data_IF_129826464847
#
_entry.id   IF_129826464847
#
_cell.length_a   1.000
_cell.length_b   1.000
_cell.length_c   1.000
_cell.angle_alpha   90.00
_cell.angle_beta   90.00
_cell.angle_gamma   90.00
#
_symmetry.space_group_name_H-M   'P 1'
#
loop_
_entity.id
_entity.type
_entity.pdbx_description
1 polymer ?
#
# COMPACT_ATOMS: atom_id res chain seq x y z
N UNK A 1 -7.41 -0.34 -13.68
CA UNK A 1 -6.88 0.79 -12.45
C UNK A 1 -5.55 0.12 -11.78
N UNK A 2 -5.72 -1.62 -11.59
CA UNK A 2 -4.93 -2.07 -11.08
C UNK A 2 -2.89 -1.51 -11.80
N UNK A 3 -3.52 -2.19 -13.68
CA UNK A 3 -2.27 -1.58 -14.05
C UNK A 3 -1.49 0.01 -13.31
N UNK A 4 -1.99 0.78 -13.16
CA UNK A 4 -1.72 2.19 -13.15
C UNK A 4 -1.20 2.27 -11.56
N UNK A 5 -1.59 1.66 -10.47
CA UNK A 5 -0.73 1.64 -9.40
C UNK A 5 0.29 0.77 -9.59
N UNK A 6 0.64 -0.37 -10.39
CA UNK A 6 1.72 -0.97 -10.20
C UNK A 6 2.89 -0.57 -11.17
N UNK A 7 2.12 0.44 -12.13
CA UNK A 7 2.88 1.40 -12.70
C UNK A 7 3.68 2.19 -12.15
N UNK A 8 2.75 3.12 -11.41
CA UNK A 8 3.48 4.04 -10.73
C UNK A 8 3.94 3.80 -9.54
N UNK A 9 3.66 2.45 -8.90
CA UNK A 9 4.48 1.90 -7.69
C UNK A 9 5.95 1.33 -8.09
N UNK A 10 6.13 0.63 -9.41
CA UNK A 10 7.45 0.29 -9.97
C UNK A 10 8.07 1.75 -10.21
N UNK A 11 7.63 2.88 -11.01
CA UNK A 11 7.98 3.99 -11.09
C UNK A 11 9.19 5.20 -10.23
N UNK A 12 8.78 4.56 -9.00
CA UNK A 12 9.14 5.35 -7.53
C UNK A 12 10.11 4.29 -7.28
N UNK A 13 10.74 3.17 -7.71
CA UNK A 13 11.84 2.59 -7.59
C UNK A 13 13.31 3.54 -9.07
N UNK A 14 12.72 4.00 -10.06
CA UNK A 14 13.78 4.01 -10.86
C UNK A 14 13.99 5.87 -11.46
N UNK A 15 12.71 6.64 -10.57
CA UNK A 15 12.91 7.81 -10.83
C UNK A 15 12.11 8.66 -9.74
N UNK A 16 13.33 9.58 -8.99
CA UNK A 16 12.51 10.88 -7.90
C UNK A 16 11.74 11.71 -8.47
N UNK A 17 11.85 12.26 -9.42
CA UNK A 17 10.69 12.92 -10.84
C UNK A 17 9.29 11.99 -10.89
N UNK A 18 9.11 11.06 -10.94
CA UNK A 18 8.16 10.76 -11.18
C UNK A 18 6.74 10.44 -9.71
N UNK A 19 7.54 10.45 -8.36
CA UNK A 19 6.91 10.78 -7.63
C UNK A 19 6.48 12.45 -7.05
N UNK A 20 7.06 13.51 -7.67
CA UNK A 20 6.52 14.70 -8.34
C UNK A 20 5.22 14.73 -8.96
N UNK A 21 5.03 14.02 -9.87
CA UNK A 21 3.84 13.70 -10.38
C UNK A 21 2.47 13.83 -9.57
N UNK A 22 2.50 13.02 -9.15
CA UNK A 22 1.44 12.01 -7.88
C UNK A 22 1.33 13.08 -6.95
N UNK A 23 -0.21 13.12 -6.25
CA UNK A 23 -0.88 14.57 -5.66
C UNK A 23 -1.09 14.20 -4.65
N UNK A 24 -1.20 14.88 -3.68
CA UNK A 24 -1.04 14.53 -2.40
C UNK A 24 -2.47 13.94 -1.48
N UNK A 25 -3.59 14.25 -2.67
CA UNK A 25 -4.79 13.44 -2.53
C UNK A 25 -4.83 11.81 -2.37
N UNK A 26 -3.75 11.36 -3.10
CA UNK A 26 -3.96 9.72 -2.85
C UNK A 26 -3.20 9.08 -1.57
N UNK A 27 -2.37 10.27 -0.82
CA UNK A 27 -2.08 9.72 0.38
C UNK A 27 -3.13 9.56 1.38
N UNK A 28 -3.81 11.08 1.36
CA UNK A 28 -5.10 11.04 2.26
C UNK A 28 -6.01 9.74 1.84
N UNK A 29 -6.01 9.12 0.88
CA UNK A 29 -7.09 7.95 0.54
C UNK A 29 -6.42 7.13 1.38
N UNK A 30 -5.07 6.86 1.10
CA UNK A 30 -4.71 5.47 1.92
C UNK A 30 -4.67 5.48 3.64
N UNK A 31 -4.85 6.62 4.12
CA UNK A 31 -5.09 6.79 5.53
C UNK A 31 -6.04 6.27 5.94
N UNK A 32 -7.37 6.68 5.13
CA UNK A 32 -8.63 6.42 4.96
C UNK A 32 -9.30 4.90 5.06
N UNK A 33 -8.62 4.34 3.98
CA UNK A 33 -8.62 2.48 3.68
C UNK A 33 -7.72 2.06 4.61
N UNK A 34 -6.69 2.64 5.53
CA UNK A 34 -6.25 1.65 6.26
C UNK A 34 -6.96 1.10 7.58
N UNK A 35 -7.39 1.58 8.55
CA UNK A 35 -8.43 1.60 9.31
C UNK A 35 -9.66 0.91 9.33
N UNK A 36 -10.35 1.05 8.01
CA UNK A 36 -11.05 -0.01 7.29
C UNK A 36 -10.84 -1.15 7.28
N UNK A 37 -9.00 -1.56 6.57
CA UNK A 37 -8.71 -2.84 6.80
C UNK A 37 -8.15 -3.75 7.61
N UNK A 38 -7.51 -2.64 8.73
CA UNK A 38 -7.18 -3.07 10.35
C UNK A 38 -8.75 -3.84 10.45
N UNK A 39 -10.11 -2.69 10.50
CA UNK A 39 -11.52 -3.60 10.54
C UNK A 39 -11.79 -5.07 10.25
N UNK A 40 -11.51 -4.64 9.04
CA UNK A 40 -11.85 -5.92 7.90
C UNK A 40 -10.86 -7.17 8.40
N UNK A 41 -9.76 -7.06 8.75
CA UNK A 41 -8.63 -7.88 9.80
C UNK A 41 -9.31 -8.42 10.76
N UNK A 42 -9.75 -7.73 11.40
CA UNK A 42 -10.15 -8.41 13.15
C UNK A 42 -11.29 -8.61 13.13
N UNK A 43 -12.09 -7.65 12.56
CA UNK A 43 -14.35 -8.56 12.20
C UNK A 43 -13.96 -10.32 11.55
N UNK A 44 -13.22 -10.28 10.57
CA UNK A 44 -13.50 -11.31 9.53
C UNK A 44 -13.41 -12.57 10.70
N UNK A 45 -14.17 -13.41 10.90
CA UNK A 45 -14.00 -14.69 12.11
C UNK A 45 -13.54 -16.12 11.36
N UNK A 46 -13.81 -16.41 10.01
CA UNK A 46 -12.97 -16.48 9.23
C UNK A 46 -12.15 -16.23 7.83
N UNK A 47 -10.73 -15.52 8.60
CA UNK A 47 -10.14 -15.36 7.35
C UNK A 47 -9.60 -16.29 6.33
N UNK A 48 -9.55 -17.51 6.45
CA UNK A 48 -9.67 -18.90 5.63
C UNK A 48 -10.44 -19.01 4.51
N UNK A 49 -11.78 -18.81 4.93
CA UNK A 49 -13.04 -19.57 4.14
C UNK A 49 -12.83 -18.04 3.18
N UNK A 50 -12.42 -16.23 2.84
CA UNK A 50 -12.43 -15.74 2.48
C UNK A 50 -11.54 -15.97 0.80
N UNK A 51 -10.64 -16.79 1.29
CA UNK A 51 -9.72 -17.38 0.25
C UNK A 51 -9.40 -18.53 -0.45
N UNK A 52 -10.19 -19.41 0.49
CA UNK A 52 -9.81 -20.91 0.45
C UNK A 52 -10.30 -21.48 -0.96
N UNK A 53 -10.97 -20.79 -2.14
CA UNK A 53 -11.62 -21.19 -3.52
C UNK A 53 -10.56 -20.53 -4.63
N UNK A 54 -9.84 -19.49 -3.87
CA UNK A 54 -9.42 -19.22 -4.88
C UNK A 54 -7.77 -20.12 -5.37
N UNK A 55 -7.39 -20.05 -7.14
CA UNK A 55 -6.59 -20.37 -7.26
C UNK A 55 -5.38 -20.52 -6.60
N UNK A 56 -4.59 -22.14 -6.43
CA UNK A 56 -3.12 -21.79 -5.72
C UNK A 56 -2.42 -20.81 -5.59
N UNK A 57 -2.14 -20.46 -7.32
CA UNK A 57 -1.21 -19.49 -7.93
C UNK A 57 -1.66 -17.71 -7.40
N UNK A 58 -3.38 -17.35 -7.22
CA UNK A 58 -3.59 -16.35 -6.51
C UNK A 58 -3.24 -16.06 -5.43
N UNK A 59 -3.48 -16.81 -4.08
CA UNK A 59 -3.21 -17.18 -2.83
C UNK A 59 -1.86 -17.16 -2.85
N UNK A 60 -1.05 -17.58 -3.28
CA UNK A 60 0.59 -17.22 -3.46
C UNK A 60 1.12 -15.88 -4.08
N UNK A 61 0.21 -15.55 -4.65
CA UNK A 61 0.56 -13.80 -5.39
C UNK A 61 -0.09 -13.13 -3.99
N UNK A 62 -0.91 -13.01 -3.83
CA UNK A 62 -1.88 -12.27 -2.10
C UNK A 62 -0.86 -12.11 -1.42
N UNK A 63 -0.43 -13.55 -0.88
CA UNK A 63 0.81 -13.49 0.10
C UNK A 63 1.90 -12.88 -0.16
N UNK A 64 2.77 -13.02 -1.15
CA UNK A 64 3.67 -12.34 -1.56
C UNK A 64 3.82 -11.14 -1.42
N UNK A 65 2.58 -10.60 -2.34
CA UNK A 65 2.36 -9.07 -2.22
C UNK A 65 1.98 -8.26 -0.85
N UNK A 66 1.67 -9.14 -0.05
CA UNK A 66 1.36 -8.91 1.18
C UNK A 66 2.81 -9.04 1.99
N UNK A 67 3.88 -10.10 2.13
CA UNK A 67 5.22 -9.81 2.72
C UNK A 67 5.97 -8.94 2.00
N UNK A 68 5.33 -8.31 0.97
CA UNK A 68 6.32 -7.03 0.03
C UNK A 68 6.34 -6.05 0.75
N UNK A 69 4.43 -5.74 1.42
CA UNK A 69 4.25 -4.63 1.76
C UNK A 69 4.30 -4.14 3.03
N UNK A 70 4.77 -5.20 3.90
CA UNK A 70 5.36 -5.13 5.34
C UNK A 70 6.61 -4.40 4.98
N UNK A 71 7.42 -5.30 4.32
CA UNK A 71 9.02 -5.61 4.41
C UNK A 71 8.82 -3.52 3.68
N UNK A 72 8.56 -3.74 2.34
CA UNK A 72 8.09 -2.37 1.91
C UNK A 72 8.28 -0.93 2.86
N UNK A 73 7.04 -1.62 4.18
CA UNK A 73 6.86 -0.61 5.07
C UNK A 73 7.98 0.09 6.07
N UNK A 74 8.25 -1.11 6.73
CA UNK A 74 9.06 -0.93 7.54
C UNK A 74 10.48 0.07 6.73
N UNK A 75 10.96 -0.67 5.45
CA UNK A 75 12.02 0.19 5.19
C UNK A 75 11.92 1.08 4.75
N UNK A 76 10.74 1.86 4.20
CA UNK A 76 10.55 3.45 3.89
C UNK A 76 10.55 4.32 5.19
N UNK A 77 10.01 3.48 6.21
CA UNK A 77 9.87 4.29 7.60
C UNK A 77 11.07 4.53 8.01
N UNK A 78 11.77 3.65 7.74
CA UNK A 78 13.36 3.91 8.62
C UNK A 78 14.23 4.65 7.55
N UNK A 79 14.15 4.60 6.10
CA UNK A 79 14.49 5.68 5.20
C UNK A 79 14.00 7.45 5.27
N UNK A 80 12.92 7.05 5.76
CA UNK A 80 12.14 8.39 6.13
C UNK A 80 12.63 8.91 7.44
N UNK A 81 13.00 8.40 8.21
CA UNK A 81 13.62 8.78 9.65
C UNK A 81 12.27 9.11 10.72
N UNK A 82 10.88 8.18 10.31
CA UNK A 82 9.55 8.28 10.90
C UNK A 82 8.84 10.22 10.78
N UNK A 83 9.64 10.79 9.73
CA UNK A 83 9.25 12.08 9.09
C UNK A 83 8.91 12.54 7.95
N UNK A 84 7.86 13.00 6.75
CA UNK A 84 8.00 13.50 5.98
C UNK A 84 8.26 14.49 5.36
N UNK A 85 8.78 14.68 3.87
CA UNK A 85 9.14 15.80 3.25
C UNK A 85 8.18 16.81 2.86
N UNK A 86 8.85 17.94 3.24
CA UNK A 86 7.99 19.46 3.12
C UNK A 86 9.22 20.20 2.03
N UNK A 87 7.93 20.58 1.25
CA UNK A 87 9.05 21.91 0.71
C UNK A 87 7.85 22.99 0.72
N UNK A 88 8.84 24.08 1.33
CA UNK A 88 8.25 25.71 1.54
C UNK A 88 9.41 26.69 1.57
N UNK A 89 8.94 27.65 1.14
CA UNK A 89 9.43 28.88 1.10
C UNK A 89 11.12 28.50 0.10
N UNK A 90 10.96 27.91 -1.40
CA UNK A 90 11.94 27.26 -1.71
C UNK A 90 13.45 26.32 -1.03
N UNK A 91 13.01 25.86 0.01
CA UNK A 91 13.66 25.13 0.86
C UNK A 91 13.16 23.66 0.94
N UNK A 92 13.78 22.59 1.35
CA UNK A 92 12.78 21.68 1.34
C UNK A 92 14.12 20.76 2.93
N UNK A 93 12.71 20.25 3.71
CA UNK A 93 13.21 19.75 5.27
C UNK A 93 12.58 18.76 5.07
N UNK A 94 12.85 17.24 5.63
CA UNK A 94 12.14 16.40 6.66
C UNK A 94 11.80 16.79 7.66
N UNK A 95 10.47 16.23 7.90
CA UNK A 95 9.40 17.19 9.06
C UNK A 95 8.88 16.43 10.02
N UNK A 96 9.13 15.98 11.42
CA UNK A 96 8.40 14.69 11.80
C UNK A 96 7.19 15.63 12.59
N UNK A 97 5.93 15.49 13.10
CA UNK A 97 4.83 16.17 13.77
C UNK A 97 5.49 17.67 13.12
N UNK A 98 5.85 18.45 12.30
CA UNK A 98 5.94 19.68 12.16
C UNK A 98 7.50 20.36 12.91
N UNK A 99 8.27 19.43 13.68
CA UNK A 99 9.11 19.33 14.08
C UNK A 99 10.50 18.95 13.03
N UNK A 100 11.35 20.09 12.54
CA UNK A 100 12.51 20.06 11.82
C UNK A 100 13.42 18.42 12.17
N UNK A 101 13.60 17.60 11.57
CA UNK A 101 15.02 16.63 11.41
C UNK A 101 15.85 17.28 10.76
N UNK A 102 15.78 17.03 9.43
CA UNK A 102 17.12 18.14 8.82
C UNK A 102 16.35 18.61 7.50
N UNK A 103 17.23 19.32 6.96
CA UNK A 103 17.33 19.97 5.77
C UNK A 103 17.37 19.19 4.74
N UNK A 104 16.84 19.15 3.38
CA UNK A 104 17.26 18.23 2.24
C UNK A 104 17.77 19.15 1.21
N UNK A 105 18.20 18.22 0.15
CA UNK A 105 18.55 18.69 -0.96
C UNK A 105 17.66 18.49 -2.09
N UNK A 106 17.64 18.79 -3.69
CA UNK A 106 16.35 18.77 -3.94
C UNK A 106 16.22 17.30 -4.69
N UNK A 107 17.26 16.89 -4.22
CA UNK A 107 17.54 15.28 -5.02
C UNK A 107 16.67 14.71 -3.89
N UNK A 108 17.67 14.92 -2.46
CA UNK A 108 17.19 13.78 -0.97
C UNK A 108 15.63 14.25 -0.93
N UNK A 109 14.76 15.64 -1.29
CA UNK A 109 13.40 16.24 -1.35
C UNK A 109 13.01 14.67 -2.43
N UNK A 110 13.31 14.43 -3.71
CA UNK A 110 12.42 13.84 -4.62
C UNK A 110 12.72 12.50 -3.83
N UNK A 111 13.78 11.84 -3.64
CA UNK A 111 14.08 10.19 -2.94
C UNK A 111 13.12 10.40 -1.89
N UNK A 112 12.96 11.15 -0.88
CA UNK A 112 12.19 11.15 0.25
C UNK A 112 10.26 11.32 -0.72
N UNK A 113 10.00 11.61 -1.11
CA UNK A 113 8.94 11.85 -1.91
C UNK A 113 8.77 10.36 -2.35
N UNK A 114 9.53 9.88 -3.46
CA UNK A 114 9.32 8.56 -3.75
C UNK A 114 9.18 7.79 -2.20
N UNK A 115 9.45 7.68 -1.53
CA UNK A 115 9.87 6.40 -0.19
C UNK A 115 8.38 6.75 0.48
N UNK A 116 7.92 7.98 0.45
CA UNK A 116 6.87 8.50 1.26
C UNK A 116 5.38 7.54 0.12
N UNK A 117 5.54 7.83 -1.22
CA UNK A 117 4.52 7.37 -1.87
C UNK A 117 4.72 5.94 -1.95
N UNK A 118 6.02 4.84 -1.95
CA UNK A 118 5.93 3.69 -1.83
C UNK A 118 5.17 2.89 -0.47
N UNK A 119 5.45 4.17 0.55
CA UNK A 119 4.52 3.55 1.85
C UNK A 119 3.12 3.12 1.52
N UNK A 120 2.70 4.30 0.50
CA UNK A 120 1.13 3.98 0.45
C UNK A 120 0.66 3.19 -0.95
N UNK A 121 1.14 3.14 -1.72
CA UNK A 121 1.49 2.31 -3.03
C UNK A 121 1.27 1.09 -3.10
N UNK A 122 2.74 0.81 -1.92
CA UNK A 122 2.91 -0.88 -1.75
C UNK A 122 1.61 -1.73 -1.16
N UNK A 123 0.79 -0.79 -0.19
CA UNK A 123 0.09 -1.35 0.59
C UNK A 123 -1.51 -1.91 -0.30
N UNK A 124 -1.95 -0.37 -0.79
CA UNK A 124 -3.07 -0.59 -2.06
C UNK A 124 -2.68 -1.75 -2.74
N UNK A 125 -1.64 -2.14 -3.25
CA UNK A 125 -1.26 -3.09 -4.47
C UNK A 125 -1.50 -4.76 -3.93
N UNK A 126 -0.65 -4.49 -2.29
CA UNK A 126 -1.57 -5.69 -1.63
C UNK A 126 -2.74 -5.97 -0.99
N UNK A 127 -3.49 -4.64 -0.97
CA UNK A 127 -5.28 -4.59 -0.74
C UNK A 127 -6.01 -5.69 -1.96
N UNK A 128 -5.29 -4.51 -3.14
CA UNK A 128 -6.08 -4.76 -3.92
C UNK A 128 -5.75 -6.42 -4.64
N UNK A 129 -4.58 -7.19 -4.41
CA UNK A 129 -4.61 -8.22 -4.37
C UNK A 129 -5.34 -9.55 -3.58
N UNK A 130 -5.45 -8.94 -2.22
CA UNK A 130 -6.28 -10.14 -1.16
C UNK A 130 -8.06 -9.50 -1.55
N UNK A 131 -8.10 -8.50 -2.14
CA UNK A 131 -9.38 -8.27 -2.34
C UNK A 131 -9.82 -9.26 -3.85
N UNK A 132 -8.58 -8.80 -4.90
CA UNK A 132 -8.89 -9.74 -5.96
C UNK A 132 -8.95 -11.20 -5.96
N UNK A 133 -8.34 -11.80 -5.10
CA UNK A 133 -8.42 -13.61 -4.55
C UNK A 133 -9.77 -13.70 -3.95
N UNK A 134 -9.83 -12.73 -2.68
CA UNK A 134 -11.35 -13.27 -1.93
C UNK A 134 -12.56 -12.94 -3.09
N UNK A 135 -12.51 -11.96 -3.98
CA UNK A 135 -13.71 -12.12 -5.32
C UNK A 135 -13.47 -13.24 -5.97
N UNK A 136 -12.25 -14.18 -6.29
CA UNK A 136 -11.87 -15.12 -6.80
C UNK A 136 -12.63 -16.23 -6.57
N UNK A 137 -12.07 -16.38 -5.64
CA UNK A 137 -12.58 -17.20 -4.15
C UNK A 137 -13.81 -17.31 -4.27
N UNK A 138 -14.82 -16.60 -4.12
CA UNK A 138 -16.64 -15.99 -4.46
C UNK A 138 -16.70 -16.66 -5.48
N UNK A 139 -16.28 -16.33 -6.76
CA UNK A 139 -16.96 -16.67 -7.94
C UNK A 139 -16.76 -18.34 -8.06
N UNK A 140 -15.56 -18.69 -7.36
CA UNK A 140 -15.17 -19.97 -7.96
C UNK A 140 -16.05 -21.35 -6.59
N UNK A 141 -16.66 -20.80 -5.47
CA UNK A 141 -17.22 -21.27 -4.66
C UNK A 141 -18.50 -21.88 -5.08
N UNK A 142 -19.14 -23.07 -4.63
CA UNK A 142 -20.03 -24.71 -5.02
C UNK A 142 -21.34 -23.77 -4.83
N UNK A 143 -22.52 -23.82 -5.12
CA UNK A 143 -23.19 -23.26 -4.67
C UNK A 143 -24.11 -24.15 -3.55
N UNK A 144 -23.52 -25.32 -3.29
CA UNK A 144 -23.93 -26.39 -2.48
C UNK A 144 -23.69 -26.39 -1.43
N UNK A 145 -22.60 -25.35 -0.87
CA UNK A 145 -22.32 -24.89 0.03
C UNK A 145 -22.92 -23.70 0.93
N UNK A 146 -23.63 -22.76 0.01
CA UNK A 146 -24.40 -21.36 0.44
C UNK A 146 -25.90 -22.05 1.31
N UNK A 147 -25.81 -23.33 0.66
CA UNK A 147 -27.40 -23.74 1.32
C UNK A 147 -27.29 -24.15 2.70
N UNK A 148 -25.59 -24.58 3.28
CA UNK A 148 -25.27 -24.85 4.69
C UNK A 148 -25.34 -24.04 6.04
N UNK A 149 -25.30 -22.81 5.21
CA UNK A 149 -25.01 -21.45 6.01
C UNK A 149 -26.10 -20.61 6.35
N UNK A 150 -27.69 -21.22 5.61
CA UNK A 150 -28.63 -20.42 5.70
C UNK A 150 -29.48 -21.06 6.72
#
# INVERSE_FOLDING_TARGET
MTSYLGVVHLTTFLSPSAAQVISPPMLALAVVLFPIWIVLCLTTHDRREVITFAPQWCRRLATALFVYAGFNFFACLWLLEGGNPSAKGGEFALLSHGRLIRTLTAEEYGWSRAQQLRLMSGHLLALYAVAAAGLLSNTLRPKSQDQLAS
#
